data_IF_187418708552
#
_entry.id   IF_187418708552
#
_cell.length_a   1.000
_cell.length_b   1.000
_cell.length_c   1.000
_cell.angle_alpha   90.00
_cell.angle_beta   90.00
_cell.angle_gamma   90.00
#
_symmetry.space_group_name_H-M   'P 1'
#
loop_
_entity.id
_entity.type
_entity.pdbx_description
1 polymer ?
#
# COMPACT_ATOMS: atom_id res chain seq x y z
N UNK A 1 -6.65 -10.36 -2.62
CA UNK A 1 -6.17 -9.29 -3.21
C UNK A 1 -4.54 -8.91 -3.81
N UNK A 2 -4.74 -8.28 -4.82
CA UNK A 2 -3.42 -7.95 -5.65
C UNK A 2 -2.80 -6.69 -5.58
N UNK A 3 -1.67 -6.50 -5.19
CA UNK A 3 -0.87 -4.88 -4.95
C UNK A 3 -0.72 -4.78 -6.48
N UNK A 4 -0.94 -3.23 -6.77
CA UNK A 4 -1.25 -2.49 -8.42
C UNK A 4 -0.15 -1.23 -8.33
N UNK A 5 -0.26 -0.98 -9.29
CA UNK A 5 0.38 0.54 -9.80
C UNK A 5 -0.32 0.99 -9.39
N UNK A 6 -0.06 2.46 -9.35
CA UNK A 6 -0.91 3.55 -9.02
C UNK A 6 0.01 4.90 -9.96
N UNK A 7 -0.77 5.73 -10.50
CA UNK A 7 -0.60 7.28 -11.09
C UNK A 7 1.07 8.14 -10.38
N UNK A 8 0.93 7.68 -8.85
CA UNK A 8 2.04 7.79 -7.84
C UNK A 8 2.94 6.79 -7.61
N UNK A 9 3.02 5.96 -8.02
CA UNK A 9 3.61 5.02 -8.20
C UNK A 9 4.97 5.12 -8.67
N UNK A 10 6.43 4.80 -7.59
CA UNK A 10 7.64 5.77 -8.10
C UNK A 10 8.82 4.34 -7.37
N UNK A 11 8.29 2.96 -7.11
CA UNK A 11 9.32 2.01 -6.77
C UNK A 11 8.95 0.74 -6.45
N UNK A 12 9.53 -0.64 -7.20
CA UNK A 12 9.32 -1.78 -6.92
C UNK A 12 9.90 -2.37 -6.12
N UNK A 13 9.45 -2.99 -5.25
CA UNK A 13 10.16 -3.66 -3.99
C UNK A 13 10.01 -5.14 -4.03
N UNK A 14 11.02 -5.75 -4.20
CA UNK A 14 11.13 -7.17 -4.94
C UNK A 14 11.98 -8.15 -3.50
N UNK A 15 11.53 -9.44 -3.02
CA UNK A 15 12.11 -10.69 -2.47
C UNK A 15 11.47 -11.70 -3.03
N UNK A 16 12.23 -12.92 -2.85
CA UNK A 16 12.20 -14.12 -3.18
C UNK A 16 11.41 -14.82 -2.83
N UNK A 17 10.12 -16.02 -3.50
CA UNK A 17 9.46 -15.65 -2.71
C UNK A 17 7.95 -14.93 -2.47
N UNK A 18 8.62 -13.62 -3.03
CA UNK A 18 7.07 -12.98 -2.65
C UNK A 18 6.65 -12.40 -4.11
N UNK A 19 5.33 -12.04 -4.56
CA UNK A 19 5.03 -11.36 -5.04
C UNK A 19 5.54 -9.75 -4.99
N UNK A 20 6.27 -9.21 -6.63
CA UNK A 20 6.64 -8.02 -6.60
C UNK A 20 5.34 -6.76 -5.69
N UNK A 21 5.99 -5.62 -5.20
CA UNK A 21 5.01 -4.60 -4.49
C UNK A 21 5.55 -3.56 -5.21
N UNK A 22 4.49 -2.86 -6.20
CA UNK A 22 4.68 -1.51 -6.12
C UNK A 22 4.19 -0.83 -5.20
N UNK A 23 5.06 -0.13 -4.75
CA UNK A 23 4.83 1.27 -3.66
C UNK A 23 5.13 2.74 -4.34
N UNK A 24 4.90 3.64 -3.43
CA UNK A 24 5.04 4.91 -3.59
C UNK A 24 5.44 5.75 -2.37
N UNK A 25 6.64 5.54 -2.41
CA UNK A 25 7.79 6.28 -1.50
C UNK A 25 7.30 7.66 -2.01
N UNK A 26 7.67 7.87 -0.11
CA UNK A 26 7.15 9.25 0.09
C UNK A 26 7.76 10.23 1.30
N UNK A 27 7.97 11.09 1.60
CA UNK A 27 8.35 11.95 2.69
C UNK A 27 7.55 12.57 3.55
N UNK A 28 7.47 12.51 4.73
CA UNK A 28 6.30 13.03 5.62
C UNK A 28 7.10 13.94 6.52
N UNK A 29 6.02 14.59 7.39
CA UNK A 29 6.36 15.65 8.82
C UNK A 29 7.06 14.32 9.54
N UNK A 30 6.59 13.11 9.55
CA UNK A 30 7.03 11.91 10.63
C UNK A 30 8.22 10.95 9.98
N UNK A 31 8.42 11.25 8.88
CA UNK A 31 9.97 10.41 8.43
C UNK A 31 9.08 10.24 7.05
N UNK A 32 10.13 9.15 6.22
CA UNK A 32 9.99 8.34 5.13
C UNK A 32 8.76 7.02 5.22
N UNK A 33 8.16 7.11 4.38
CA UNK A 33 6.89 6.04 4.22
C UNK A 33 6.89 5.78 2.82
N UNK A 34 5.80 4.98 3.20
CA UNK A 34 5.41 3.79 1.93
C UNK A 34 4.02 3.24 1.75
N UNK A 35 3.40 3.95 0.59
CA UNK A 35 2.13 3.48 0.42
C UNK A 35 2.05 2.42 -0.90
N UNK A 36 1.47 1.19 -0.46
CA UNK A 36 1.13 0.38 -1.64
C UNK A 36 -0.46 0.07 -1.49
N UNK A 37 -1.30 0.03 -2.87
CA UNK A 37 -2.48 -0.40 -2.88
C UNK A 37 -2.78 -1.60 -3.67
N UNK A 38 -3.86 -2.07 -3.51
CA UNK A 38 -4.11 -3.58 -3.32
C UNK A 38 -5.72 -3.71 -3.91
N UNK A 39 -5.47 -4.16 -5.12
CA UNK A 39 -6.87 -4.32 -6.26
C UNK A 39 -7.65 -5.65 -5.47
N UNK A 40 -9.00 -4.99 -5.04
CA UNK A 40 -9.40 -6.67 -4.61
C UNK A 40 -10.35 -7.53 -5.42
N UNK A 41 -10.12 -8.42 -5.66
CA UNK A 41 -10.44 -9.57 -6.76
C UNK A 41 -12.07 -9.82 -6.40
N UNK A 42 -12.60 -9.63 -7.05
CA UNK A 42 -14.55 -10.45 -6.76
C UNK A 42 -14.33 -11.43 -5.46
N UNK A 43 -13.11 -12.45 -5.58
CA UNK A 43 -13.36 -13.32 -4.37
C UNK A 43 -12.94 -12.96 -2.77
N UNK A 44 -11.62 -11.78 -3.01
CA UNK A 44 -11.83 -11.17 -1.43
C UNK A 44 -13.29 -10.20 -1.62
N UNK A 45 -13.49 -9.55 -1.67
CA UNK A 45 -14.42 -8.84 -1.70
C UNK A 45 -15.52 -9.37 -0.66
N UNK A 46 -15.87 -10.65 -1.16
CA UNK A 46 -17.26 -11.22 -0.37
C UNK A 46 -16.93 -12.30 0.39
N UNK A 47 -15.21 -12.67 0.43
CA UNK A 47 -14.98 -12.93 2.06
C UNK A 47 -14.67 -12.50 2.78
N UNK A 48 -14.39 -11.15 2.46
CA UNK A 48 -14.24 -9.46 3.39
C UNK A 48 -15.68 -8.88 4.03
N UNK A 49 -16.75 -9.13 2.97
CA UNK A 49 -18.08 -8.52 3.53
C UNK A 49 -18.21 -9.85 4.64
N UNK A 50 -18.29 -11.10 4.24
CA UNK A 50 -18.66 -12.64 5.21
C UNK A 50 -17.63 -11.81 6.52
N UNK A 51 -16.52 -11.74 6.53
CA UNK A 51 -16.25 -11.64 7.93
C UNK A 51 -15.71 -10.21 8.23
N UNK A 52 -16.06 -9.11 7.80
CA UNK A 52 -15.30 -8.28 8.17
C UNK A 52 -13.83 -7.74 8.62
N UNK A 53 -12.91 -8.58 7.82
CA UNK A 53 -11.36 -8.70 8.38
C UNK A 53 -10.57 -8.49 7.21
N UNK A 54 -9.46 -8.03 7.21
CA UNK A 54 -8.40 -7.92 6.69
C UNK A 54 -7.14 -8.48 7.77
N UNK A 55 -6.35 -8.88 7.29
CA UNK A 55 -4.91 -9.76 7.98
C UNK A 55 -3.76 -9.17 6.94
N UNK A 56 -2.73 -7.90 7.87
CA UNK A 56 -1.98 -7.47 7.21
C UNK A 56 -0.65 -8.60 8.09
N UNK A 57 0.15 -8.68 7.15
CA UNK A 57 1.21 -9.24 8.09
C UNK A 57 2.42 -8.46 7.59
N UNK A 58 3.24 -8.31 8.58
CA UNK A 58 4.68 -7.39 8.41
C UNK A 58 5.78 -8.22 9.04
N UNK A 59 6.07 -8.81 8.40
CA UNK A 59 7.45 -9.79 8.86
C UNK A 59 8.95 -8.29 8.68
N UNK A 60 9.59 -8.78 10.21
CA UNK A 60 10.64 -7.92 10.44
C UNK A 60 10.77 -7.61 11.98
N UNK A 61 12.17 -7.70 12.44
CA UNK A 61 11.91 -7.48 13.45
C UNK A 61 11.74 -5.88 14.14
N UNK A 62 11.34 -4.85 13.28
CA UNK A 62 10.86 -4.17 13.76
C UNK A 62 9.78 -3.19 12.99
N UNK A 63 8.44 -3.14 13.11
CA UNK A 63 7.45 -2.90 12.44
C UNK A 63 7.04 -1.39 12.53
N UNK A 64 7.11 -0.45 11.46
CA UNK A 64 6.89 1.14 11.51
C UNK A 64 4.84 0.50 11.85
N UNK A 65 4.56 1.88 11.92
CA UNK A 65 3.04 2.11 12.32
C UNK A 65 2.42 2.35 11.10
N UNK A 66 1.51 1.36 11.00
CA UNK A 66 0.67 0.67 9.55
C UNK A 66 -0.46 1.32 9.99
N UNK A 67 -1.57 2.08 9.14
CA UNK A 67 -2.47 2.96 8.38
C UNK A 67 -2.76 1.46 6.97
N UNK A 68 -4.53 1.55 7.22
CA UNK A 68 -5.49 0.25 6.62
C UNK A 68 -6.40 1.13 6.47
N UNK A 69 -6.90 1.71 4.60
CA UNK A 69 -7.30 2.36 4.90
C UNK A 69 -8.29 2.03 3.08
N UNK A 70 -9.17 3.08 2.82
CA UNK A 70 -10.25 2.38 1.80
C UNK A 70 -9.43 3.40 0.48
N UNK A 71 -8.80 3.97 1.12
CA UNK A 71 -8.51 6.04 0.23
C UNK A 71 -6.92 6.28 0.63
N UNK A 72 -6.18 6.64 -0.49
CA UNK A 72 -4.70 7.04 -0.71
C UNK A 72 -4.91 8.27 0.17
N UNK A 73 -3.60 8.00 0.80
CA UNK A 73 -2.95 9.15 1.68
C UNK A 73 -2.40 10.42 0.79
N UNK A 74 -2.05 10.04 -0.26
CA UNK A 74 -0.81 10.90 -0.90
C UNK A 74 -1.93 11.86 -1.86
N UNK A 75 -1.50 13.16 -1.56
CA UNK A 75 -2.34 14.07 -1.80
C UNK A 75 -1.36 14.49 -3.24
N UNK A 76 -1.72 14.10 -4.70
CA UNK A 76 -1.10 14.74 -5.90
C UNK A 76 -1.41 16.36 -5.80
N UNK A 77 -0.32 17.16 -5.48
CA UNK A 77 -1.00 18.59 -5.87
C UNK A 77 -0.48 18.42 -7.46
N UNK A 78 -2.04 19.50 -7.92
CA UNK A 78 -2.25 19.84 -9.29
C UNK A 78 -1.22 21.10 -9.52
N UNK A 79 0.39 20.57 -9.51
CA UNK A 79 1.36 21.26 -10.05
C UNK A 79 2.77 20.60 -10.33
N UNK A 80 3.03 19.39 -10.01
CA UNK A 80 4.02 18.55 -10.89
C UNK A 80 4.74 18.40 -9.87
N UNK A 81 4.66 18.61 -8.18
CA UNK A 81 5.66 18.44 -7.04
C UNK A 81 4.77 17.46 -5.85
N UNK A 82 5.35 16.74 -5.61
CA UNK A 82 4.51 15.63 -4.92
C UNK A 82 5.27 16.28 -3.30
N UNK A 83 4.27 16.34 -2.31
CA UNK A 83 4.70 17.37 -1.34
C UNK A 83 4.42 15.89 -0.06
#
# INVERSE_FOLDING_TARGET
>A
MKPIETETTNAIYTLEGCIDLPVTRFESNVGTGVEACFELEPGDLEEIKRTGKIYLNILGENVPPVRVAVDSALIIESDGELS
#
